data_IF_402157775526
#
_entry.id   IF_402157775526
#
_cell.length_a   1.000
_cell.length_b   1.000
_cell.length_c   1.000
_cell.angle_alpha   90.00
_cell.angle_beta   90.00
_cell.angle_gamma   90.00
#
_symmetry.space_group_name_H-M   'P 1'
#
loop_
_entity.id
_entity.type
_entity.pdbx_description
1 polymer ?
#
# COMPACT_ATOMS: atom_id res chain seq x y z
N UNK A 1 21.39 -9.97 -37.18
CA UNK A 1 21.70 -10.78 -36.08
C UNK A 1 21.63 -9.55 -34.73
N UNK A 2 22.14 -8.51 -35.03
CA UNK A 2 22.16 -7.43 -33.60
C UNK A 2 21.18 -6.77 -32.93
N UNK A 3 20.21 -6.09 -34.87
CA UNK A 3 19.25 -5.43 -34.31
C UNK A 3 18.25 -6.16 -33.45
N UNK A 4 17.86 -7.18 -33.82
CA UNK A 4 17.00 -8.28 -33.11
C UNK A 4 17.33 -8.87 -31.64
N UNK A 5 18.58 -8.48 -31.11
CA UNK A 5 18.97 -8.24 -29.63
C UNK A 5 18.30 -7.03 -29.28
N UNK A 6 18.68 -5.88 -29.70
CA UNK A 6 18.02 -4.67 -28.92
C UNK A 6 17.05 -4.53 -29.22
N UNK A 7 16.03 -5.31 -30.32
CA UNK A 7 14.35 -5.26 -29.99
C UNK A 7 13.83 -6.07 -28.91
N UNK A 8 15.01 -7.15 -28.53
CA UNK A 8 14.53 -8.12 -27.65
C UNK A 8 14.64 -7.26 -25.99
N UNK A 9 15.53 -6.75 -26.15
CA UNK A 9 16.10 -5.91 -24.69
C UNK A 9 14.90 -4.56 -24.35
N UNK A 10 14.71 -3.96 -25.37
CA UNK A 10 13.90 -2.79 -25.45
C UNK A 10 12.58 -3.27 -24.97
N UNK A 11 11.96 -4.20 -25.33
CA UNK A 11 10.52 -4.53 -25.20
C UNK A 11 10.80 -5.42 -23.56
N UNK A 12 12.08 -5.94 -23.50
CA UNK A 12 12.03 -6.73 -21.78
C UNK A 12 12.10 -5.54 -21.12
N UNK A 13 13.12 -4.04 -21.34
CA UNK A 13 12.84 -2.64 -20.64
C UNK A 13 11.92 -2.52 -20.34
N UNK A 14 10.98 -2.64 -21.27
CA UNK A 14 9.69 -2.04 -21.20
C UNK A 14 8.61 -2.48 -20.19
N UNK A 15 8.61 -4.19 -20.88
CA UNK A 15 7.98 -4.82 -19.56
C UNK A 15 8.48 -4.45 -18.01
N UNK A 16 9.37 -4.89 -17.69
CA UNK A 16 10.08 -4.33 -16.34
C UNK A 16 9.43 -3.31 -15.81
N UNK A 17 9.39 -2.12 -16.45
CA UNK A 17 9.30 -0.84 -15.93
C UNK A 17 7.34 -0.97 -15.95
N UNK A 18 6.72 -0.91 -16.92
CA UNK A 18 5.21 -1.87 -16.53
C UNK A 18 5.08 -2.73 -15.54
N UNK A 19 5.45 -3.80 -15.18
CA UNK A 19 5.62 -4.26 -13.81
C UNK A 19 5.29 -3.56 -12.57
N UNK A 20 6.50 -2.55 -12.33
CA UNK A 20 6.82 -1.96 -11.90
C UNK A 20 5.96 -0.78 -11.30
N UNK A 21 5.45 -0.34 -12.42
CA UNK A 21 4.11 0.61 -12.66
C UNK A 21 2.65 0.22 -12.20
N UNK A 22 2.34 -1.46 -12.57
CA UNK A 22 1.24 -1.99 -11.96
C UNK A 22 1.34 -2.57 -10.62
N UNK A 23 2.63 -2.41 -10.07
CA UNK A 23 2.64 -2.71 -8.77
C UNK A 23 2.55 -1.56 -7.84
N UNK A 24 2.75 -0.25 -8.23
CA UNK A 24 2.74 0.61 -8.19
C UNK A 24 0.77 0.76 -7.64
N UNK A 25 0.45 0.64 -8.93
CA UNK A 25 -1.35 0.65 -9.18
C UNK A 25 -1.90 -0.35 -7.96
N UNK A 26 -1.27 -1.68 -8.04
CA UNK A 26 -1.98 -2.41 -7.38
C UNK A 26 -1.89 -2.24 -5.77
N UNK A 27 -1.15 -1.65 -5.27
CA UNK A 27 -0.51 -1.11 -3.97
C UNK A 27 -1.71 -0.01 -3.57
N UNK A 28 -1.74 0.60 -4.43
CA UNK A 28 -3.02 2.34 -4.02
C UNK A 28 -3.84 1.29 -4.15
N UNK A 29 -4.44 0.35 -5.01
CA UNK A 29 -6.27 -0.20 -4.84
C UNK A 29 -6.27 -1.08 -3.76
N UNK A 30 -4.71 -2.05 -3.08
CA UNK A 30 -4.64 -2.63 -1.95
C UNK A 30 -4.80 -1.76 -1.20
N UNK A 31 -4.72 -0.42 -0.63
CA UNK A 31 -4.10 0.56 0.56
C UNK A 31 -5.52 1.26 0.10
N UNK A 32 -6.47 1.66 -0.92
CA UNK A 32 -7.79 2.76 -0.67
C UNK A 32 -8.77 0.63 -0.16
N UNK A 33 -8.57 -0.10 -0.34
CA UNK A 33 -9.62 -0.72 0.16
C UNK A 33 -9.79 -1.54 1.74
N UNK A 34 -8.34 -1.32 2.05
CA UNK A 34 -8.48 -1.59 3.49
C UNK A 34 -8.43 -0.15 4.58
N UNK A 35 -8.49 0.75 3.73
CA UNK A 35 -8.79 2.08 4.40
C UNK A 35 -10.42 2.07 4.34
N UNK A 36 -10.92 1.54 3.28
CA UNK A 36 -12.98 1.43 3.38
C UNK A 36 -12.68 0.89 4.35
N UNK A 37 -12.34 -0.56 4.36
CA UNK A 37 -12.40 -1.22 5.54
C UNK A 37 -12.25 -0.70 6.84
N UNK A 38 -11.30 -0.46 7.22
CA UNK A 38 -10.93 0.35 8.50
C UNK A 38 -11.76 1.54 8.83
N UNK A 39 -12.26 1.65 8.15
CA UNK A 39 -12.87 3.43 8.92
C UNK A 39 -14.54 2.45 9.16
N UNK A 40 -14.75 1.73 9.18
CA UNK A 40 -15.91 0.87 9.33
C UNK A 40 -15.53 0.31 10.79
N UNK A 41 -14.44 -0.16 11.06
CA UNK A 41 -13.79 -0.34 12.27
C UNK A 41 -14.00 0.59 13.60
N UNK A 42 -14.02 1.76 13.69
CA UNK A 42 -14.39 2.63 14.41
C UNK A 42 -15.68 2.65 15.06
N UNK A 43 -16.51 2.81 13.96
CA UNK A 43 -18.04 2.71 14.61
C UNK A 43 -18.56 1.65 15.47
N UNK A 44 -17.78 0.03 14.87
CA UNK A 44 -17.91 -0.93 15.62
C UNK A 44 -17.22 -1.09 16.97
N UNK A 45 -16.18 -0.57 17.16
CA UNK A 45 -15.83 -0.13 18.47
C UNK A 45 -16.66 0.38 19.33
N UNK A 46 -16.78 1.48 18.77
CA UNK A 46 -17.86 2.32 19.20
C UNK A 46 -19.15 1.61 19.90
N UNK A 47 -19.57 0.99 19.13
CA UNK A 47 -20.76 -0.40 19.37
C UNK A 47 -20.48 -1.16 20.33
N UNK A 48 -19.36 -1.46 19.94
CA UNK A 48 -18.76 -2.98 21.55
C UNK A 48 -18.47 -2.33 22.69
N UNK A 49 -18.18 -0.96 22.89
CA UNK A 49 -17.61 -0.27 23.86
C UNK A 49 -19.43 0.24 24.45
N UNK A 50 -20.27 0.71 24.35
CA UNK A 50 -21.60 1.27 24.39
C UNK A 50 -21.88 -0.35 25.35
N UNK A 51 -21.71 -1.16 24.63
CA UNK A 51 -22.47 -2.64 25.68
C UNK A 51 -21.43 -3.05 26.46
N UNK A 52 -20.43 -2.42 27.10
CA UNK A 52 -19.74 -2.40 28.08
C UNK A 52 -20.06 -2.16 29.35
N UNK A 53 -20.37 -3.12 30.51
CA UNK A 53 -21.47 -2.36 31.74
C UNK A 53 -20.49 -2.00 32.64
N UNK A 54 -18.70 -2.33 32.21
CA UNK A 54 -18.29 -1.46 33.23
C UNK A 54 -17.38 -0.39 32.35
N UNK A 55 -17.71 0.92 32.79
CA UNK A 55 -17.40 2.15 32.56
C UNK A 55 -16.28 2.56 33.69
N UNK A 56 -15.08 1.68 33.52
CA UNK A 56 -13.92 2.73 34.83
C UNK A 56 -13.29 2.90 34.03
N UNK A 57 -12.46 3.85 34.56
CA UNK A 57 -11.02 4.72 33.94
C UNK A 57 -10.15 3.27 33.13
N UNK A 58 -10.29 1.86 33.50
CA UNK A 58 -9.18 0.50 33.15
C UNK A 58 -10.53 0.52 31.74
N UNK A 59 -11.38 0.15 31.87
CA UNK A 59 -12.37 -0.04 30.42
C UNK A 59 -12.04 0.72 29.58
N UNK A 60 -12.03 2.05 29.54
CA UNK A 60 -11.97 3.33 28.63
C UNK A 60 -10.46 2.90 28.16
N UNK A 61 -9.54 2.91 28.48
CA UNK A 61 -7.80 3.02 28.56
C UNK A 61 -7.33 1.52 27.76
N UNK A 62 -8.46 0.02 27.83
CA UNK A 62 -8.03 -1.06 27.05
C UNK A 62 -8.50 -0.51 26.08
N UNK A 63 -9.98 -0.18 25.77
CA UNK A 63 -10.73 -0.32 24.36
C UNK A 63 -10.01 0.90 23.36
N UNK A 64 -9.11 2.44 24.04
CA UNK A 64 -8.65 3.10 23.42
C UNK A 64 -7.55 2.51 22.39
N UNK A 65 -6.82 1.41 23.19
CA UNK A 65 -5.90 0.71 22.56
C UNK A 65 -6.14 0.01 21.06
N UNK A 66 -6.97 -0.67 20.48
CA UNK A 66 -7.17 -0.95 19.22
C UNK A 66 -7.51 0.56 18.77
N UNK A 67 -8.04 1.27 19.17
CA UNK A 67 -8.52 2.25 18.00
C UNK A 67 -7.03 3.15 17.63
N UNK A 68 -6.35 3.51 18.53
CA UNK A 68 -5.32 3.79 18.71
C UNK A 68 -4.26 3.47 17.30
N UNK A 69 -4.51 2.05 17.14
CA UNK A 69 -3.97 1.11 16.63
C UNK A 69 -4.47 1.35 15.06
N UNK A 70 -5.73 1.36 15.23
CA UNK A 70 -6.58 1.44 13.87
C UNK A 70 -6.07 2.95 13.27
N UNK A 71 -6.19 3.95 13.84
CA UNK A 71 -5.44 4.95 13.48
C UNK A 71 -4.27 5.29 12.90
N UNK A 72 -3.46 4.81 13.68
CA UNK A 72 -1.62 4.78 13.34
C UNK A 72 -1.76 3.73 11.80
N UNK A 73 -2.38 2.63 11.96
CA UNK A 73 -2.69 1.46 10.40
C UNK A 73 -2.99 2.69 9.32
N UNK A 74 -4.13 2.85 9.70
CA UNK A 74 -5.47 4.20 8.59
C UNK A 74 -3.72 5.46 8.01
N UNK A 75 -2.98 6.12 8.89
CA UNK A 75 -2.20 7.06 8.97
C UNK A 75 -1.50 6.50 7.55
N UNK A 76 -0.54 5.32 7.88
CA UNK A 76 0.45 4.50 6.92
C UNK A 76 -0.11 4.28 5.72
N UNK A 77 -1.59 3.90 5.57
CA UNK A 77 -2.32 3.80 4.30
C UNK A 77 -2.38 4.55 3.56
N UNK A 78 -2.81 5.45 4.15
CA UNK A 78 -3.24 7.11 3.49
C UNK A 78 -2.00 7.69 3.08
N UNK A 79 -0.66 7.37 3.10
CA UNK A 79 0.60 7.63 3.19
C UNK A 79 1.22 6.69 1.69
N UNK A 80 0.70 5.69 1.63
CA UNK A 80 0.89 4.94 0.99
C UNK A 80 -0.10 5.65 -0.43
N UNK A 81 -1.27 5.92 -0.26
CA UNK A 81 -2.17 6.67 -1.27
C UNK A 81 -1.35 7.85 -2.02
N UNK A 82 -0.55 8.69 -1.11
CA UNK A 82 -0.32 10.16 -1.37
C UNK A 82 0.06 10.04 -3.03
N UNK A 83 -0.46 10.74 -3.86
CA UNK A 83 0.23 11.22 -5.29
C UNK A 83 1.95 11.11 -5.14
N UNK A 84 2.55 10.28 -6.20
CA UNK A 84 3.49 9.94 -5.88
C UNK A 84 4.09 10.42 -7.65
N UNK A 85 5.30 11.06 -8.03
CA UNK A 85 5.74 11.05 -9.35
C UNK A 85 6.28 9.72 -9.54
N UNK A 86 5.80 8.87 -10.37
CA UNK A 86 6.29 7.96 -11.50
C UNK A 86 6.54 8.48 -12.61
N UNK A 87 8.00 7.82 -13.29
CA UNK A 87 8.40 7.64 -14.35
C UNK A 87 8.02 6.94 -15.65
N UNK A 88 7.75 7.22 -16.64
CA UNK A 88 7.17 6.00 -17.40
C UNK A 88 8.27 5.65 -18.62
N UNK A 89 9.38 5.90 -18.51
CA UNK A 89 10.38 6.15 -19.73
C UNK A 89 10.47 7.02 -20.42
N UNK A 90 10.58 6.47 -22.12
CA UNK A 90 10.60 7.77 -22.72
C UNK A 90 9.17 8.84 -22.75
N UNK A 91 9.31 10.08 -22.78
CA UNK A 91 8.62 10.93 -22.73
C UNK A 91 8.39 11.34 -24.28
N UNK A 92 7.43 12.56 -24.97
CA UNK A 92 6.96 12.86 -26.19
C UNK A 92 8.36 13.69 -26.37
N UNK A 93 8.97 14.65 -25.53
CA UNK A 93 9.98 15.41 -25.60
C UNK A 93 11.37 14.81 -26.54
N UNK A 94 11.25 13.82 -26.40
CA UNK A 94 12.35 12.90 -26.80
C UNK A 94 12.17 12.27 -28.22
N UNK A 95 10.84 12.40 -28.82
CA UNK A 95 11.00 11.60 -29.98
C UNK A 95 11.12 12.54 -30.98
N UNK A 96 11.52 13.83 -30.82
CA UNK A 96 11.73 14.53 -31.90
C UNK A 96 13.31 14.49 -32.23
N UNK A 97 14.09 13.99 -31.25
CA UNK A 97 15.44 13.26 -31.14
C UNK A 97 15.71 12.31 -32.12
N UNK A 98 14.45 11.58 -32.07
CA UNK A 98 14.48 9.86 -32.43
C UNK A 98 13.97 10.03 -34.07
N UNK A 99 13.30 10.91 -34.10
CA UNK A 99 12.29 10.40 -35.02
C UNK A 99 13.45 10.82 -37.27
N UNK A 100 14.46 11.41 -36.85
CA UNK A 100 15.54 11.52 -37.86
C UNK A 100 16.67 10.46 -37.71
N UNK A 101 16.20 9.39 -36.72
CA UNK A 101 17.39 8.46 -36.59
C UNK A 101 17.23 7.24 -37.93
N UNK A 102 18.55 7.29 -38.32
CA UNK A 102 18.27 5.57 -39.95
C UNK A 102 18.28 4.64 -39.24
N UNK A 103 18.53 4.52 -38.13
CA UNK A 103 18.97 2.94 -37.75
C UNK A 103 17.93 2.57 -36.45
N UNK A 104 16.89 2.13 -36.99
CA UNK A 104 16.15 1.53 -35.90
C UNK A 104 16.81 1.26 -34.16
N UNK A 105 18.40 0.20 -34.24
CA UNK A 105 19.29 0.10 -33.15
C UNK A 105 19.13 1.55 -32.36
N UNK A 106 19.64 2.35 -32.59
CA UNK A 106 19.78 3.88 -32.44
C UNK A 106 18.70 3.96 -30.95
N UNK A 107 17.32 3.60 -31.70
CA UNK A 107 16.02 3.99 -31.00
C UNK A 107 16.11 3.24 -29.70
N UNK A 108 16.58 1.54 -30.15
CA UNK A 108 15.88 0.48 -29.10
C UNK A 108 17.18 1.13 -28.04
N UNK A 109 18.26 1.48 -27.98
CA UNK A 109 19.31 1.61 -27.25
C UNK A 109 19.20 2.52 -26.30
N UNK A 110 18.08 3.63 -26.61
CA UNK A 110 17.98 5.29 -26.24
C UNK A 110 16.64 4.47 -25.78
N UNK A 111 15.92 3.86 -26.30
CA UNK A 111 14.25 3.52 -25.15
C UNK A 111 14.72 2.76 -23.92
N UNK A 112 16.16 1.58 -23.90
CA UNK A 112 16.24 0.53 -22.86
C UNK A 112 17.17 1.43 -22.31
N UNK A 113 17.78 2.65 -22.46
CA UNK A 113 18.48 3.61 -21.38
C UNK A 113 17.23 4.66 -20.40
N UNK A 114 16.42 5.02 -21.62
CA UNK A 114 15.50 5.93 -20.40
C UNK A 114 14.31 4.69 -19.69
N UNK A 115 13.85 3.82 -19.95
CA UNK A 115 13.52 2.13 -19.39
C UNK A 115 13.78 2.39 -18.38
N UNK A 116 15.52 2.25 -18.38
CA UNK A 116 16.23 1.51 -17.25
C UNK A 116 16.33 3.12 -15.97
N UNK A 117 16.60 3.93 -16.34
CA UNK A 117 17.15 5.25 -15.75
C UNK A 117 15.12 5.29 -14.43
N UNK A 118 14.07 5.69 -15.59
CA UNK A 118 13.03 5.42 -15.07
C UNK A 118 12.55 4.59 -13.95
N UNK A 119 12.83 2.94 -14.41
CA UNK A 119 12.92 1.94 -13.33
C UNK A 119 13.97 2.52 -12.46
N UNK A 120 15.12 2.81 -11.91
CA UNK A 120 15.84 3.17 -11.08
C UNK A 120 15.56 4.73 -10.22
N UNK A 121 15.02 5.48 -10.82
CA UNK A 121 14.22 6.55 -10.48
C UNK A 121 13.03 6.27 -9.55
N UNK A 122 12.25 4.94 -9.74
CA UNK A 122 10.86 4.59 -9.02
C UNK A 122 11.45 3.44 -8.10
N UNK A 123 12.43 3.21 -7.72
CA UNK A 123 13.24 2.45 -7.30
C UNK A 123 12.66 2.41 -5.46
N UNK A 124 12.76 3.82 -5.27
CA UNK A 124 13.07 4.20 -3.58
C UNK A 124 11.13 4.51 -3.49
N UNK A 125 10.67 5.06 -4.51
CA UNK A 125 9.30 5.81 -4.39
C UNK A 125 8.38 4.25 -4.03
N UNK A 126 8.73 2.87 -5.29
CA UNK A 126 7.72 2.08 -4.51
C UNK A 126 8.25 0.82 -3.43
N UNK A 127 9.69 1.15 -3.14
CA UNK A 127 9.93 0.79 -1.75
C UNK A 127 8.94 1.37 -0.54
N UNK A 128 9.36 2.66 -0.44
CA UNK A 128 8.54 3.63 0.15
C UNK A 128 6.88 3.06 0.64
N UNK A 129 6.48 3.01 -0.55
CA UNK A 129 5.06 2.51 -0.76
C UNK A 129 4.61 1.21 -0.03
N UNK A 130 5.82 0.14 -0.66
CA UNK A 130 5.50 -0.96 0.06
C UNK A 130 5.64 -0.57 1.51
N UNK A 131 6.21 -0.60 2.24
CA UNK A 131 6.98 -0.15 3.38
C UNK A 131 5.74 0.37 4.07
N UNK A 132 4.89 1.67 3.64
CA UNK A 132 4.27 2.01 4.16
C UNK A 132 2.32 1.18 4.22
N UNK A 133 2.50 0.84 2.98
CA UNK A 133 1.20 -0.42 2.70
C UNK A 133 1.72 -1.88 3.73
N UNK A 134 2.77 -2.50 3.76
CA UNK A 134 2.87 -3.07 4.59
C UNK A 134 2.84 -2.69 6.87
N UNK A 135 3.65 -1.62 7.05
CA UNK A 135 2.99 -0.78 8.31
C UNK A 135 1.76 -1.06 8.43
N UNK A 136 1.08 -0.11 7.51
CA UNK A 136 -0.75 0.33 7.73
C UNK A 136 -1.36 -1.07 7.75
N UNK A 137 -1.21 -2.36 6.73
CA UNK A 137 -1.73 -3.50 7.39
C UNK A 137 -1.79 -4.27 8.39
N UNK A 138 -0.55 -4.30 8.86
CA UNK A 138 0.40 -4.57 10.33
C UNK A 138 -0.49 -4.19 11.35
N UNK A 139 -0.82 -3.04 11.70
CA UNK A 139 -1.41 -1.64 12.19
C UNK A 139 -3.09 -2.29 12.81
N UNK A 140 -3.20 -2.19 11.45
CA UNK A 140 -5.19 -2.91 11.52
C UNK A 140 -4.93 -4.00 11.61
N UNK A 141 -4.60 -5.06 11.40
CA UNK A 141 -4.63 -6.39 11.98
C UNK A 141 -4.38 -6.71 13.02
N UNK A 142 -3.34 -6.06 13.76
CA UNK A 142 -3.06 -6.45 15.52
C UNK A 142 -4.32 -5.34 16.01
N UNK A 143 -4.72 -4.41 15.47
CA UNK A 143 -5.87 -3.77 15.99
C UNK A 143 -6.76 -4.80 16.36
N UNK A 144 -7.58 -4.83 14.67
CA UNK A 144 -8.73 -6.07 14.89
C UNK A 144 -8.37 -7.47 15.63
N UNK A 145 -7.19 -8.16 15.93
CA UNK A 145 -7.16 -9.28 16.82
C UNK A 145 -7.35 -8.77 18.03
N UNK A 146 -6.62 -7.83 18.76
CA UNK A 146 -7.10 -6.69 20.03
C UNK A 146 -8.47 -6.47 20.22
N UNK A 147 -9.30 -6.46 19.42
CA UNK A 147 -10.55 -5.85 19.73
C UNK A 147 -11.07 -7.11 19.94
N UNK A 148 -10.55 -8.32 18.89
CA UNK A 148 -11.61 -9.13 19.04
C UNK A 148 -11.17 -9.77 20.44
N UNK A 149 -9.95 -9.97 20.90
CA UNK A 149 -9.68 -11.32 22.29
C UNK A 149 -10.43 -9.76 23.72
N UNK A 150 -10.78 -8.35 23.32
CA UNK A 150 -11.08 -7.75 24.58
C UNK A 150 -12.46 -7.83 24.54
N UNK A 151 -13.35 -8.38 23.17
CA UNK A 151 -14.31 -8.83 23.31
C UNK A 151 -14.84 -10.16 23.99
N UNK A 152 -13.74 -11.20 23.60
CA UNK A 152 -13.83 -12.13 24.28
C UNK A 152 -14.01 -12.26 25.47
N UNK A 153 -12.74 -11.53 26.19
CA UNK A 153 -12.57 -11.27 27.61
C UNK A 153 -13.54 -10.97 28.45
N UNK A 154 -14.35 -9.96 27.88
CA UNK A 154 -15.83 -9.70 28.13
C UNK A 154 -16.68 -10.58 28.29
N UNK A 155 -16.85 -11.58 27.50
CA UNK A 155 -18.32 -12.12 27.39
C UNK A 155 -17.76 -13.36 28.33
N UNK A 156 -16.88 -13.82 28.38
CA UNK A 156 -16.24 -14.45 29.52
C UNK A 156 -16.20 -14.15 30.99
N UNK A 157 -15.66 -13.00 31.22
CA UNK A 157 -16.03 -12.26 32.34
C UNK A 157 -17.73 -12.27 33.04
N UNK A 158 -18.90 -11.62 31.95
CA UNK A 158 -20.25 -11.27 32.18
C UNK A 158 -20.62 -12.85 32.70
N UNK A 159 -20.21 -14.07 31.65
CA UNK A 159 -21.24 -15.56 32.18
C UNK A 159 -20.73 -16.12 33.64
N UNK A 160 -19.10 -15.75 33.95
CA UNK A 160 -18.93 -15.85 35.28
C UNK A 160 -19.38 -15.33 36.40
N UNK A 161 -19.62 -14.25 36.60
CA UNK A 161 -20.49 -13.06 37.05
C UNK A 161 -22.20 -13.63 37.08
N UNK A 162 -23.05 -13.62 36.15
CA UNK A 162 -24.08 -14.56 36.23
C UNK A 162 -24.56 -15.98 37.01
N UNK A 163 -23.15 -17.01 36.97
CA UNK A 163 -23.24 -18.38 37.79
C UNK A 163 -23.02 -17.71 39.09
N UNK A 164 -22.50 -16.84 39.56
CA UNK A 164 -21.94 -16.36 41.10
C UNK A 164 -23.35 -15.99 41.41
#
# INVERSE_FOLDING_TARGET
>A
MENRNSEILAKKSRELLNDQIKSVDSNNSKAGTFVSISSLFIPLAFGLFKNYDNYNTTGIIIFSIPIILNLVGLYFLVQSLFPKKIYHGMNFNEFDKLINKDDSRDIYDFEIGANRDSFNDNIETVKVQNRNLKYGLTFIYVSAISLTLIFFVNILIKNCTCNA
#
